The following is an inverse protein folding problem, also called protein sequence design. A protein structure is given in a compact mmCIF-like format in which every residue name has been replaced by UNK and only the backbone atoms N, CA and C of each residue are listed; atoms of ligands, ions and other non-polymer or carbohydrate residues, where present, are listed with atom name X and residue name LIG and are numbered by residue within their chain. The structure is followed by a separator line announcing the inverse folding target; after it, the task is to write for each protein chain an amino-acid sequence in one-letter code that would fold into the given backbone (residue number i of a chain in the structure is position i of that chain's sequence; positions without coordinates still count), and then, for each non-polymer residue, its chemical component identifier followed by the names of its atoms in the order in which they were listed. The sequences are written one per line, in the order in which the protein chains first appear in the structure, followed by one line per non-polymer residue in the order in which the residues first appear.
data_IF_285333891249
#
_entry.id   IF_285333891249
#
_cell.length_a   1.000
_cell.length_b   1.000
_cell.length_c   1.000
_cell.angle_alpha   90.00
_cell.angle_beta   90.00
_cell.angle_gamma   90.00
#
_symmetry.space_group_name_H-M   'P 1'
#
loop_
_entity.id
_entity.type
_entity.pdbx_description
1 polymer ?
#
# COMPACT_ATOMS: atom_id res chain seq x y z
N UNK A 1 35.14 13.11 9.93
CA UNK A 1 33.77 13.05 9.78
C UNK A 1 33.32 11.77 8.83
N UNK A 2 33.41 12.42 7.36
CA UNK A 2 32.66 11.81 6.65
C UNK A 2 33.34 10.41 6.49
N UNK A 3 34.61 10.06 6.16
CA UNK A 3 35.23 8.45 6.83
C UNK A 3 34.88 7.98 7.91
N UNK A 4 34.37 8.46 8.74
CA UNK A 4 34.25 7.78 10.07
C UNK A 4 32.80 7.51 10.07
N UNK A 5 31.81 8.36 9.30
CA UNK A 5 30.81 7.70 9.39
C UNK A 5 30.43 6.50 8.03
N UNK A 6 31.27 6.69 7.02
CA UNK A 6 31.68 5.63 6.38
C UNK A 6 32.04 4.01 7.08
N UNK A 7 32.81 4.24 7.64
CA UNK A 7 33.35 3.04 8.46
C UNK A 7 32.55 2.53 9.37
N UNK A 8 31.34 3.47 10.27
CA UNK A 8 30.67 2.66 10.87
C UNK A 8 29.55 1.81 10.04
N UNK A 9 29.28 2.31 8.92
CA UNK A 9 28.53 2.12 8.09
C UNK A 9 28.90 0.96 7.34
N UNK A 10 29.96 0.44 7.19
CA UNK A 10 31.07 -0.51 6.98
C UNK A 10 31.13 -0.37 5.37
N UNK A 11 31.38 0.56 4.70
CA UNK A 11 31.05 1.30 3.72
C UNK A 11 33.11 1.50 3.38
N UNK A 12 33.46 1.62 1.93
CA UNK A 12 34.69 1.86 1.42
C UNK A 12 35.01 3.33 1.40
N UNK A 13 35.99 3.51 2.50
CA UNK A 13 36.95 5.12 2.37
C UNK A 13 37.62 5.65 1.73
N UNK A 14 37.76 4.89 0.66
CA UNK A 14 38.73 5.24 -0.31
C UNK A 14 38.12 5.97 -1.63
N UNK A 15 38.74 7.11 -2.13
CA UNK A 15 37.66 8.04 -3.62
C UNK A 15 37.84 9.75 -2.77
N UNK A 16 37.58 10.05 -3.87
CA UNK A 16 37.73 12.27 -3.69
C UNK A 16 36.20 11.77 -2.73
N UNK A 17 36.23 13.06 -2.44
CA UNK A 17 35.15 13.91 -0.94
C UNK A 17 33.76 13.26 -2.32
N UNK A 18 33.74 14.16 -3.12
CA UNK A 18 32.81 13.56 -4.42
C UNK A 18 31.80 11.74 -3.82
N UNK A 19 33.27 11.09 -4.38
CA UNK A 19 32.46 9.63 -4.19
C UNK A 19 32.42 9.51 -3.20
N UNK A 20 32.87 9.79 -1.85
CA UNK A 20 32.91 9.38 -0.81
C UNK A 20 31.23 10.04 -0.44
N UNK A 21 30.95 11.43 -0.71
CA UNK A 21 29.35 11.64 -0.28
C UNK A 21 27.80 11.44 -1.23
N UNK A 22 28.39 10.72 -2.39
CA UNK A 22 27.43 9.70 -3.18
C UNK A 22 27.25 8.65 -2.76
N UNK A 23 28.47 7.94 -1.90
CA UNK A 23 28.26 6.61 -1.49
C UNK A 23 27.25 6.50 0.11
N UNK A 24 27.42 7.61 0.74
CA UNK A 24 26.87 7.66 1.71
C UNK A 24 25.33 8.10 1.19
N UNK A 25 25.21 8.72 0.43
CA UNK A 25 23.81 8.87 -0.28
C UNK A 25 22.69 7.83 -0.75
N UNK A 26 23.56 6.97 -1.76
CA UNK A 26 23.25 5.79 -2.18
C UNK A 26 22.85 5.12 -0.71
N UNK A 27 23.55 4.51 0.28
CA UNK A 27 23.62 4.09 0.95
C UNK A 27 22.35 4.45 2.27
N UNK A 28 22.29 5.54 2.24
CA UNK A 28 21.38 5.89 2.88
C UNK A 28 19.42 5.84 2.13
N UNK A 29 19.87 5.94 0.69
CA UNK A 29 18.55 5.70 -0.18
C UNK A 29 18.05 4.25 -0.01
N UNK A 30 19.19 3.25 -0.50
CA UNK A 30 18.87 1.97 -0.28
C UNK A 30 18.35 1.61 1.40
N UNK A 31 18.83 2.10 2.21
CA UNK A 31 18.77 1.86 3.47
C UNK A 31 17.21 2.46 4.21
N UNK A 32 16.85 3.30 3.09
CA UNK A 32 15.36 3.93 3.73
C UNK A 32 14.38 2.73 3.47
N UNK A 33 13.55 2.43 5.23
CA UNK A 33 12.60 1.64 4.14
C UNK A 33 11.29 2.57 3.67
N UNK A 34 11.39 2.01 2.50
CA UNK A 34 10.46 2.79 1.46
C UNK A 34 8.83 2.88 2.54
N UNK A 35 8.73 3.95 2.75
CA UNK A 35 7.42 4.73 3.63
C UNK A 35 5.94 4.16 2.34
N UNK A 36 5.96 2.87 1.99
CA UNK A 36 4.81 2.36 1.06
C UNK A 36 3.75 3.30 1.07
N UNK A 37 3.91 3.86 -0.60
CA UNK A 37 2.80 4.64 -0.90
C UNK A 37 1.40 4.86 -0.32
N UNK A 38 0.38 6.00 -0.16
CA UNK A 38 -0.52 5.83 0.12
C UNK A 38 -1.97 4.54 -0.55
N UNK A 39 -1.26 4.68 -2.05
CA UNK A 39 -1.97 3.22 -3.35
C UNK A 39 -1.62 2.14 -2.65
N UNK A 40 -0.36 1.61 -1.98
CA UNK A 40 -0.06 0.57 -1.25
C UNK A 40 -0.47 0.45 -0.02
N UNK A 41 -0.32 1.30 1.02
CA UNK A 41 -0.84 0.91 2.18
C UNK A 41 -2.74 0.46 1.59
N UNK A 42 -3.21 1.31 1.15
CA UNK A 42 -4.94 1.19 0.74
C UNK A 42 -4.69 -0.34 0.19
N UNK A 43 -4.30 -0.61 -1.09
CA UNK A 43 -3.90 -1.94 -1.63
C UNK A 43 -3.81 -3.13 -0.77
N UNK A 44 -3.18 -2.71 0.13
CA UNK A 44 -2.74 -3.73 1.68
C UNK A 44 -3.79 -3.81 2.91
N UNK A 45 -4.28 -2.65 3.61
CA UNK A 45 -5.49 -3.06 4.06
C UNK A 45 -6.57 -3.89 3.48
N UNK A 46 -7.18 -3.60 2.10
CA UNK A 46 -8.08 -4.16 1.22
C UNK A 46 -7.42 -5.84 1.17
N UNK A 47 -6.14 -6.31 0.98
CA UNK A 47 -5.59 -7.46 0.57
C UNK A 47 -6.02 -8.20 2.34
N UNK A 48 -5.60 -7.55 3.66
CA UNK A 48 -5.48 -8.10 4.64
C UNK A 48 -7.17 -8.55 5.27
N UNK A 49 -8.18 -7.22 4.59
CA UNK A 49 -9.69 -7.49 4.90
C UNK A 49 -10.12 -9.03 3.70
N UNK A 50 -10.18 -9.07 2.90
CA UNK A 50 -10.43 -9.87 1.93
C UNK A 50 -9.83 -11.34 2.39
N UNK A 51 -8.38 -11.37 2.97
CA UNK A 51 -8.01 -12.82 3.36
C UNK A 51 -8.66 -13.12 4.56
N UNK A 52 -8.83 -12.43 5.51
CA UNK A 52 -9.88 -12.11 6.87
C UNK A 52 -10.94 -12.59 6.22
N UNK A 53 -11.33 -12.36 5.44
CA UNK A 53 -13.07 -12.56 4.79
C UNK A 53 -13.39 -14.03 4.24
N UNK A 54 -12.15 -14.62 4.23
CA UNK A 54 -12.05 -16.42 3.36
C UNK A 54 -11.58 -15.84 1.79
N UNK A 55 -10.69 -14.57 1.26
CA UNK A 55 -11.07 -14.51 0.37
C UNK A 55 -11.54 -13.75 -0.74
N UNK A 56 -13.02 -13.42 0.01
CA UNK A 56 -13.68 -12.84 -1.30
C UNK A 56 -14.75 -11.98 0.01
N UNK A 57 -14.95 -10.44 -0.59
CA UNK A 57 -16.10 -9.66 -0.01
C UNK A 57 -16.94 -8.78 -0.61
N UNK A 58 -18.04 -8.28 -0.59
CA UNK A 58 -18.79 -7.16 -0.69
C UNK A 58 -17.73 -5.88 -0.86
N UNK A 59 -17.68 -5.16 -1.73
CA UNK A 59 -17.25 -3.53 -1.63
C UNK A 59 -17.92 -2.80 -0.65
N UNK A 60 -19.23 -2.81 0.23
CA UNK A 60 -19.54 -2.39 1.27
C UNK A 60 -18.85 -2.49 2.46
N UNK A 61 -18.58 -3.88 3.09
CA UNK A 61 -17.62 -4.03 3.97
C UNK A 61 -16.32 -3.61 3.80
N UNK A 62 -15.60 -3.67 2.40
CA UNK A 62 -14.49 -2.55 2.89
C UNK A 62 -14.54 -1.44 2.83
N UNK A 63 -15.29 -1.24 2.03
CA UNK A 63 -16.22 0.31 3.06
C UNK A 63 -15.79 0.44 4.15
N UNK A 64 -16.91 -0.17 4.73
CA UNK A 64 -16.80 0.01 6.22
C UNK A 64 -15.78 -0.37 7.14
N UNK A 65 -14.42 -1.14 6.47
CA UNK A 65 -13.62 -1.57 6.82
C UNK A 65 -12.54 -0.51 6.71
N UNK A 66 -12.60 0.00 5.40
CA UNK A 66 -11.54 1.66 5.25
C UNK A 66 -11.65 2.50 6.17
N UNK A 67 -13.53 2.96 6.40
CA UNK A 67 -13.46 3.83 7.19
C UNK A 67 -13.34 3.54 8.93
N UNK A 68 -12.99 2.33 9.14
CA UNK A 68 -13.08 2.18 10.65
C UNK A 68 -11.10 2.23 10.79
N UNK A 69 -10.18 2.38 9.69
CA UNK A 69 -9.29 1.89 9.72
C UNK A 69 -8.23 3.43 9.08
N UNK A 70 -7.11 3.57 9.92
CA UNK A 70 -6.43 4.78 9.35
C UNK A 70 -4.88 4.50 8.72
N UNK A 71 -4.96 5.47 8.00
CA UNK A 71 -3.82 5.98 7.56
C UNK A 71 -3.25 7.44 8.21
N UNK A 72 -2.02 7.17 8.20
CA UNK A 72 -1.45 8.53 9.22
C UNK A 72 -2.81 9.06 10.21
N UNK A 73 -3.32 9.94 10.09
CA UNK A 73 -4.17 10.55 10.99
C UNK A 73 -5.98 10.74 10.50
N UNK A 74 -5.68 10.02 9.15
CA UNK A 74 -7.09 10.19 8.60
C UNK A 74 -7.76 8.55 8.63
N UNK A 75 -8.86 8.67 8.51
CA UNK A 75 -9.16 7.74 7.77
C UNK A 75 -9.06 7.13 6.42
N UNK A 76 -8.77 5.14 6.06
CA UNK A 76 -8.32 5.07 4.91
C UNK A 76 -9.25 5.40 4.02
N UNK A 77 -10.73 5.38 3.85
CA UNK A 77 -11.34 5.43 3.65
C UNK A 77 -11.67 7.04 2.66
N UNK A 78 -11.27 8.05 3.99
CA UNK A 78 -11.53 9.59 3.44
C UNK A 78 -10.30 9.61 2.01
N UNK A 79 -9.24 9.19 2.74
CA UNK A 79 -7.31 9.44 1.68
C UNK A 79 -8.02 8.86 0.34
N UNK A 80 -8.33 7.43 0.41
CA UNK A 80 -9.12 7.20 -0.98
C UNK A 80 -9.79 8.29 -1.47
N UNK A 81 -11.16 8.49 -0.95
CA UNK A 81 -12.06 9.18 -2.08
C UNK A 81 -11.60 10.57 -2.00
N UNK A 82 -10.48 11.55 -1.60
CA UNK A 82 -9.67 12.27 -1.37
C UNK A 82 -8.59 12.33 -2.90
N UNK A 83 -8.11 11.26 -2.71
CA UNK A 83 -6.80 11.38 -4.06
C UNK A 83 -7.52 9.88 -5.04
N UNK A 84 -8.74 9.27 -5.17
CA UNK A 84 -8.97 8.58 -6.17
C UNK A 84 -10.45 8.12 -6.26
N UNK A 85 -11.60 9.55 -5.73
CA UNK A 85 -12.75 9.92 -6.01
C UNK A 85 -13.42 8.90 -5.69
N UNK A 86 -13.14 7.48 -5.59
CA UNK A 86 -14.38 6.37 -4.81
C UNK A 86 -13.72 4.88 -5.41
N UNK A 87 -14.47 4.41 -4.02
CA UNK A 87 -13.96 2.82 -4.36
C UNK A 87 -13.43 2.28 -5.46
N UNK A 88 -14.62 2.02 -6.11
CA UNK A 88 -15.05 1.63 -7.36
C UNK A 88 -13.75 2.12 -8.46
N UNK A 89 -13.47 3.27 -8.58
CA UNK A 89 -12.55 3.67 -9.43
C UNK A 89 -11.36 3.04 -8.85
N UNK A 90 -10.82 3.04 -7.81
CA UNK A 90 -9.79 2.96 -7.23
C UNK A 90 -9.36 1.56 -7.46
N UNK A 91 -10.50 0.16 -7.01
CA UNK A 91 -10.06 -0.88 -7.77
C UNK A 91 -9.99 -1.62 -9.03
N UNK A 92 -10.40 -0.41 -9.79
CA UNK A 92 -10.16 -0.54 -11.37
C UNK A 92 -8.90 -0.07 -11.98
N UNK A 93 -8.59 1.17 -11.40
CA UNK A 93 -7.28 1.92 -11.97
C UNK A 93 -6.17 1.75 -11.60
N UNK A 94 -6.27 1.22 -10.14
CA UNK A 94 -4.79 1.17 -9.15
C UNK A 94 -4.94 -0.22 -8.22
N UNK A 95 -5.56 -1.38 -8.32
CA UNK A 95 -5.96 -2.29 -7.37
C UNK A 95 -6.39 -3.91 -8.32
N UNK A 96 -6.22 -3.42 -10.00
CA UNK A 96 -6.47 -4.41 -10.56
C UNK A 96 -5.60 -5.59 -10.89
N UNK A 97 -4.09 -5.65 -10.57
CA UNK A 97 -3.58 -6.31 -10.86
C UNK A 97 -3.34 -7.14 -9.57
N UNK A 98 -4.34 -6.74 -8.30
CA UNK A 98 -4.21 -7.42 -7.04
C UNK A 98 -5.55 -8.33 -6.66
N UNK A 99 -6.40 -8.08 -6.87
CA UNK A 99 -8.09 -8.06 -6.98
C UNK A 99 -8.96 -8.31 -8.06
N UNK A 100 -9.61 -8.81 -8.43
CA UNK A 100 -10.88 -9.34 -9.28
C UNK A 100 -11.97 -8.05 -8.89
N UNK A 101 -12.75 -7.72 -9.18
CA UNK A 101 -13.99 -7.04 -9.13
C UNK A 101 -14.92 -7.45 -10.00
N UNK A 102 -16.26 -8.28 -9.31
CA UNK A 102 -17.77 -8.85 -10.35
C UNK A 102 -18.84 -7.84 -9.87
N UNK A 103 -19.51 -7.49 -11.08
CA UNK A 103 -20.28 -6.48 -10.87
C UNK A 103 -20.25 -4.58 -10.50
N UNK A 104 -19.07 -4.28 -10.86
CA UNK A 104 -18.66 -3.22 -10.99
C UNK A 104 -19.50 -2.03 -11.65
N UNK A 105 -19.60 -3.24 -12.82
CA UNK A 105 -20.41 -2.21 -13.88
C UNK A 105 -22.02 -2.41 -13.84
N UNK A 106 -22.69 -3.43 -12.94
CA UNK A 106 -24.09 -3.36 -12.73
C UNK A 106 -24.11 -3.69 -11.19
N UNK A 107 -23.86 -2.55 -10.28
CA UNK A 107 -24.30 -2.64 -8.78
C UNK A 107 -25.48 -2.90 -8.58
N UNK A 108 -26.87 -2.78 -9.30
CA UNK A 108 -28.00 -3.63 -9.51
C UNK A 108 -28.03 -5.11 -8.98
N UNK A 109 -26.76 -5.83 -9.59
CA UNK A 109 -26.97 -7.42 -9.29
C UNK A 109 -26.47 -7.64 -7.65
N UNK A 110 -25.67 -7.21 -7.20
CA UNK A 110 -25.36 -7.42 -5.78
C UNK A 110 -26.03 -5.94 -4.91
N UNK A 111 -27.33 -6.02 -5.00
CA UNK A 111 -27.80 -4.86 -3.97
C UNK A 111 -27.88 -4.74 -2.63
N UNK A 112 -26.91 -5.84 -1.91
CA UNK A 112 -26.79 -5.67 -0.74
C UNK A 112 -25.25 -5.83 -0.27
N UNK A 113 -24.20 -5.88 -1.53
CA UNK A 113 -22.88 -5.91 -1.19
C UNK A 113 -22.33 -4.93 -2.27
N UNK A 114 -22.54 -4.14 -3.34
CA UNK A 114 -22.17 -3.46 -4.25
C UNK A 114 -21.58 -4.17 -5.07
N UNK A 115 -20.46 -4.10 -4.75
CA UNK A 115 -19.70 -5.27 -5.96
C UNK A 115 -18.56 -6.06 -5.37
N UNK A 116 -18.37 -7.32 -5.72
CA UNK A 116 -17.56 -8.40 -5.29
C UNK A 116 -16.10 -7.94 -5.54
N UNK A 117 -15.42 -8.18 -4.46
CA UNK A 117 -14.12 -8.29 -4.39
C UNK A 117 -13.24 -9.56 -4.50
N UNK A 118 -12.57 -10.55 -5.37
CA UNK A 118 -11.71 -11.09 -5.01
C UNK A 118 -10.40 -11.34 -4.81
N UNK A 119 -9.19 -11.88 -3.79
CA UNK A 119 -7.92 -11.83 -4.55
C UNK A 119 -7.53 -12.64 -5.26
N UNK A 120 -6.62 -12.32 -6.12
CA UNK A 120 -6.33 -12.96 -7.20
C UNK A 120 -4.58 -13.25 -7.36
N UNK A 121 -4.06 -12.62 -6.56
CA UNK A 121 -2.59 -13.16 -6.39
C UNK A 121 -2.26 -14.08 -4.71
N UNK A 122 -1.73 -14.95 -5.00
CA UNK A 122 -1.51 -15.57 -3.44
C UNK A 122 -0.76 -14.91 -2.21
N UNK A 123 -0.27 -13.56 -2.94
CA UNK A 123 0.44 -12.69 -1.68
C UNK A 123 -0.23 -11.15 -1.88
N UNK A 124 -0.97 -10.59 -1.25
CA UNK A 124 -0.96 -9.34 -1.83
C UNK A 124 0.06 -8.33 -0.42
N UNK A 125 0.62 -7.74 -0.72
CA UNK A 125 1.57 -6.85 -0.06
C UNK A 125 0.91 -6.23 1.56
N UNK A 126 1.29 -7.37 2.68
CA UNK A 126 1.18 -7.39 3.60
C UNK A 126 1.37 -5.78 4.54
N UNK A 127 0.36 -5.63 5.33
CA UNK A 127 0.39 -3.99 6.04
C UNK A 127 1.09 -4.49 6.82
N UNK A 128 2.34 -3.23 6.76
CA UNK A 128 3.43 -3.33 8.04
C UNK A 128 2.98 -2.97 9.06
N UNK A 129 2.22 -3.87 9.72
CA UNK A 129 1.81 -3.68 10.93
C UNK A 129 2.40 -2.63 12.25
N UNK A 130 1.69 -1.20 12.85
CA UNK A 130 1.83 -0.75 13.47
C UNK A 130 1.41 -1.71 14.83
N UNK A 131 2.17 -2.12 15.22
CA UNK A 131 1.69 -2.33 16.73
C UNK A 131 2.21 -1.78 17.74
#
# INVERSE_FOLDING_TARGET
ELKELLRSLNLPVSGKKADLIERVETHYTEQQPEVPSLEMQIISLIGDYVEASGGTTGSRNIGRYLSANKINDASALTLLKENYGSLASFMIYHAHDYFKCDGIDDPKLYKQDGFIITSIQESVPKSVGNG
#
